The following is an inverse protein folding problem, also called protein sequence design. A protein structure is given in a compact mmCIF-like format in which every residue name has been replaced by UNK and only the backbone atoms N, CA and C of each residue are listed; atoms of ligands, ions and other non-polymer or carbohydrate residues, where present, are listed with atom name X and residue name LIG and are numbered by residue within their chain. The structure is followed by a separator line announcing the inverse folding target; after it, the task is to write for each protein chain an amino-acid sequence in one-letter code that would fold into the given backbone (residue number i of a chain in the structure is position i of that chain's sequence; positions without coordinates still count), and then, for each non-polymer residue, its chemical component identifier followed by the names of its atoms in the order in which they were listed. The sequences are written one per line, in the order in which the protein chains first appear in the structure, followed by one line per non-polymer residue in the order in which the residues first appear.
data_IF_156354520642
#
_entry.id   IF_156354520642
#
_cell.length_a   1.000
_cell.length_b   1.000
_cell.length_c   1.000
_cell.angle_alpha   90.00
_cell.angle_beta   90.00
_cell.angle_gamma   90.00
#
_symmetry.space_group_name_H-M   'P 1'
#
loop_
_entity.id
_entity.type
_entity.pdbx_description
1 polymer ?
#
# COMPACT_ATOMS: atom_id res chain seq x y z
N UNK A 1 -0.35 1.70 -18.41
CA UNK A 1 0.10 3.16 -17.83
C UNK A 1 -1.34 3.54 -17.21
N UNK A 2 -1.17 3.89 -16.07
CA UNK A 2 -2.50 4.97 -15.31
C UNK A 2 -2.33 6.12 -15.73
N UNK A 3 -3.65 6.85 -16.51
CA UNK A 3 -3.94 7.89 -16.10
C UNK A 3 -4.02 9.01 -15.42
N UNK A 4 -3.73 10.62 -15.32
CA UNK A 4 -3.76 11.25 -14.35
C UNK A 4 -5.15 11.00 -12.90
N UNK A 5 -6.45 10.93 -13.93
CA UNK A 5 -7.41 10.16 -12.89
C UNK A 5 -7.56 8.69 -11.68
N UNK A 6 -6.91 7.88 -13.07
CA UNK A 6 -6.09 6.72 -11.82
C UNK A 6 -5.49 7.23 -11.12
N UNK A 7 -4.45 7.88 -11.62
CA UNK A 7 -3.59 8.22 -10.05
C UNK A 7 -3.81 8.63 -9.06
N UNK A 8 -4.97 9.71 -9.40
CA UNK A 8 -5.35 10.13 -8.05
C UNK A 8 -6.26 9.54 -7.43
N UNK A 9 -7.34 9.11 -8.17
CA UNK A 9 -8.07 7.69 -7.39
C UNK A 9 -6.77 6.98 -6.67
N UNK A 10 -6.37 6.32 -7.61
CA UNK A 10 -5.40 4.95 -6.71
C UNK A 10 -4.13 5.55 -5.24
N UNK A 11 -4.13 7.00 -5.29
CA UNK A 11 -3.25 7.60 -3.90
C UNK A 11 -4.53 8.20 -3.45
N UNK A 12 -5.70 8.57 -3.25
CA UNK A 12 -6.95 8.54 -2.46
C UNK A 12 -7.31 7.41 -1.80
N UNK A 13 -7.17 6.07 -2.63
CA UNK A 13 -7.43 4.38 -1.79
C UNK A 13 -6.26 4.01 -1.21
N UNK A 14 -5.45 4.48 -1.68
CA UNK A 14 -3.96 3.90 -0.85
C UNK A 14 -4.04 4.85 0.89
N UNK A 15 -4.49 6.16 0.73
CA UNK A 15 -3.88 7.30 1.47
C UNK A 15 -5.80 6.43 2.50
N UNK A 16 -6.43 6.55 2.39
CA UNK A 16 -7.81 5.80 3.13
C UNK A 16 -7.18 4.19 3.45
N UNK A 17 -6.59 3.65 2.98
CA UNK A 17 -6.17 2.22 3.61
C UNK A 17 -5.54 2.56 4.70
N UNK A 18 -4.38 3.33 4.56
CA UNK A 18 -3.64 3.97 5.94
C UNK A 18 -3.89 4.13 6.86
N UNK A 19 -4.86 5.15 6.56
CA UNK A 19 -6.15 6.09 7.84
C UNK A 19 -6.91 4.58 8.77
N UNK A 20 -7.33 3.64 7.48
CA UNK A 20 -7.84 2.78 8.50
C UNK A 20 -7.23 1.87 8.93
N UNK A 21 -5.74 1.29 8.61
CA UNK A 21 -5.39 0.29 9.29
C UNK A 21 -4.35 1.10 10.69
N UNK A 22 -5.00 2.32 10.70
CA UNK A 22 -4.28 2.85 12.07
C UNK A 22 -2.55 3.25 12.55
N UNK A 23 -2.36 3.10 11.45
CA UNK A 23 -0.71 3.15 11.45
C UNK A 23 -0.06 4.22 10.86
N UNK A 24 0.96 5.03 11.21
CA UNK A 24 1.45 6.04 11.06
C UNK A 24 2.43 5.74 9.81
N UNK A 25 2.79 7.42 8.61
CA UNK A 25 3.41 6.91 7.78
C UNK A 25 4.71 6.13 8.00
N UNK A 26 5.32 6.96 9.06
CA UNK A 26 6.24 6.06 10.05
C UNK A 26 6.43 5.40 10.12
N UNK A 27 5.57 4.31 10.30
CA UNK A 27 5.55 2.85 10.73
C UNK A 27 5.44 1.87 9.76
N UNK A 28 4.86 2.32 8.27
CA UNK A 28 5.11 1.85 7.30
C UNK A 28 5.78 2.09 6.37
N UNK A 29 6.57 3.41 6.53
CA UNK A 29 8.33 3.52 5.78
C UNK A 29 8.98 2.59 6.03
N UNK A 30 9.01 2.12 8.10
CA UNK A 30 10.04 1.44 8.40
C UNK A 30 10.13 0.16 8.05
N UNK A 31 8.40 -0.45 8.23
CA UNK A 31 7.99 -1.92 7.85
C UNK A 31 8.66 -2.62 6.69
N UNK A 32 8.37 -1.45 5.31
CA UNK A 32 8.87 -1.72 4.22
C UNK A 32 9.91 -1.41 3.89
N UNK A 33 10.62 -0.98 4.63
CA UNK A 33 11.87 -0.03 4.55
C UNK A 33 12.42 0.63 3.34
N UNK A 34 11.29 1.70 3.35
CA UNK A 34 11.25 2.81 2.35
C UNK A 34 11.70 3.91 3.21
N UNK A 35 12.38 5.33 2.07
CA UNK A 35 12.71 6.17 3.10
C UNK A 35 11.35 6.98 3.17
N UNK A 36 11.24 8.12 3.69
CA UNK A 36 10.38 8.94 3.92
C UNK A 36 9.29 9.52 2.85
N UNK A 37 10.62 9.63 1.90
CA UNK A 37 10.40 10.37 0.72
C UNK A 37 9.91 9.44 -0.07
N UNK A 38 10.12 8.42 -0.66
CA UNK A 38 9.66 6.84 -1.32
C UNK A 38 8.90 6.54 -1.26
N UNK A 39 8.29 6.53 0.39
CA UNK A 39 6.63 6.42 0.66
C UNK A 39 5.41 7.19 0.22
N UNK A 40 6.31 8.73 0.13
CA UNK A 40 5.28 9.62 0.31
C UNK A 40 4.95 9.76 -1.43
N UNK A 41 6.12 9.78 -2.48
CA UNK A 41 5.89 9.55 -3.59
C UNK A 41 5.26 7.92 -4.37
N UNK A 42 5.14 7.15 -3.42
CA UNK A 42 4.33 5.89 -3.50
C UNK A 42 3.03 6.20 -3.11
N UNK A 43 2.49 6.72 -1.95
CA UNK A 43 0.99 7.09 -1.65
C UNK A 43 1.02 8.16 -2.70
N UNK A 44 1.31 8.85 -2.84
CA UNK A 44 1.07 9.99 -4.08
C UNK A 44 0.71 9.52 -5.23
N UNK A 45 1.55 8.54 -6.17
CA UNK A 45 1.15 7.76 -7.17
C UNK A 45 1.77 8.61 -7.93
N UNK A 46 2.79 9.70 -8.05
CA UNK A 46 2.99 10.70 -8.67
C UNK A 46 4.12 10.44 -9.33
N UNK A 47 4.71 10.88 -10.87
CA UNK A 47 5.57 10.95 -11.33
C UNK A 47 6.35 9.49 -11.82
N UNK A 48 7.65 9.11 -11.83
CA UNK A 48 8.10 8.26 -11.67
C UNK A 48 8.62 7.04 -10.81
N UNK A 49 6.96 6.87 -10.43
CA UNK A 49 6.93 6.06 -9.22
C UNK A 49 6.97 4.48 -9.71
N UNK A 50 8.03 3.63 -9.00
CA UNK A 50 8.03 1.91 -9.66
C UNK A 50 6.84 1.25 -9.48
N UNK A 51 6.19 0.79 -10.00
CA UNK A 51 5.29 -0.12 -9.98
C UNK A 51 5.26 -0.97 -9.28
N UNK A 52 6.44 -1.46 -8.70
CA UNK A 52 6.34 -2.76 -7.67
C UNK A 52 6.16 -2.14 -6.35
N UNK A 53 6.77 -1.11 -6.21
CA UNK A 53 6.62 -0.17 -4.90
C UNK A 53 4.87 0.21 -4.69
N UNK A 54 4.18 0.63 -5.40
CA UNK A 54 2.81 0.51 -5.36
C UNK A 54 2.26 -0.62 -5.09
N UNK A 55 2.80 -1.54 -5.69
CA UNK A 55 1.68 -3.12 -4.99
C UNK A 55 2.66 -3.39 -4.29
N UNK A 56 3.27 -3.39 -3.20
CA UNK A 56 3.92 -3.65 -2.15
C UNK A 56 3.35 -2.64 -1.27
N UNK A 57 3.11 -1.40 -1.47
CA UNK A 57 2.44 -0.92 -0.62
C UNK A 57 0.84 -1.24 -0.46
N UNK A 58 0.02 -1.52 -1.47
CA UNK A 58 -1.07 -2.01 -1.48
C UNK A 58 -1.29 -3.37 -0.34
N UNK A 59 -0.49 -4.38 -1.20
CA UNK A 59 -0.88 -5.39 -0.35
C UNK A 59 -0.44 -5.20 1.09
N UNK A 60 0.82 -4.70 1.83
CA UNK A 60 1.07 -4.31 2.66
C UNK A 60 -0.39 -3.64 3.71
N UNK A 61 -0.91 -2.45 3.28
CA UNK A 61 -1.63 -2.08 3.40
C UNK A 61 -3.04 -2.51 3.81
N UNK A 62 -3.46 -3.41 2.95
CA UNK A 62 -4.57 -4.09 2.74
C UNK A 62 -4.39 -5.49 3.99
N UNK A 63 -3.30 -6.19 3.87
CA UNK A 63 -3.21 -6.71 5.41
C UNK A 63 -2.94 -5.95 6.03
N UNK A 64 -2.65 -5.06 6.56
CA UNK A 64 -2.60 -4.12 7.90
C UNK A 64 -4.18 -4.28 8.49
N UNK A 65 -4.83 -3.63 7.41
CA UNK A 65 -6.23 -2.96 7.83
C UNK A 65 -7.06 -4.57 8.15
N UNK A 66 -6.74 -5.76 7.37
CA UNK A 66 -7.31 -6.62 8.26
C UNK A 66 -7.00 -7.43 9.76
N UNK A 67 -5.66 -7.02 9.39
CA UNK A 67 -5.03 -7.36 11.14
C UNK A 67 -5.54 -6.77 12.52
N UNK A 68 -5.75 -5.26 12.14
CA UNK A 68 -6.18 -4.40 12.74
C UNK A 68 -8.02 -4.92 12.39
N UNK A 69 -8.54 -5.80 12.22
CA UNK A 69 -9.73 -6.39 12.39
C UNK A 69 -11.07 -5.32 11.60
N UNK A 70 -9.85 -4.94 10.81
CA UNK A 70 -11.17 -3.73 10.09
C UNK A 70 -11.13 -3.97 8.71
N UNK A 71 -11.81 -3.67 7.63
CA UNK A 71 -12.50 -4.02 6.11
C UNK A 71 -11.36 -3.03 5.67
N UNK A 72 -10.91 -3.51 4.04
CA UNK A 72 -10.08 -2.61 3.40
C UNK A 72 -10.54 -1.93 2.64
N UNK A 73 -10.00 -0.88 1.86
CA UNK A 73 -10.70 0.53 1.36
C UNK A 73 -10.65 -0.76 -0.08
N UNK A 74 -11.76 -0.84 -1.03
CA UNK A 74 -11.45 -1.39 -2.16
C UNK A 74 -10.87 -0.56 -3.63
N UNK A 75 -9.78 -1.17 -4.05
CA UNK A 75 -9.19 -0.76 -5.20
C UNK A 75 -10.15 -0.37 -6.54
N UNK A 76 -10.06 0.50 -7.26
CA UNK A 76 -10.72 0.57 -8.56
C UNK A 76 -9.49 -0.18 -9.87
N UNK A 77 -8.40 0.36 -9.41
CA UNK A 77 -7.46 0.22 -10.50
C UNK A 77 -6.71 -0.92 -9.93
N UNK A 78 -6.02 -0.98 -9.01
CA UNK A 78 -4.98 -1.72 -8.17
C UNK A 78 -6.06 -3.35 -8.02
N UNK A 79 -6.89 -3.72 -8.66
CA UNK A 79 -7.42 -4.83 -7.88
C UNK A 79 -6.74 -6.21 -8.59
N UNK A 80 -7.23 -7.59 -7.54
CA UNK A 80 -6.50 -8.78 -8.41
C UNK A 80 -6.43 -9.27 -9.11
N UNK A 81 -7.69 -8.42 -9.99
CA UNK A 81 -7.44 -9.14 -11.52
C UNK A 81 -5.87 -8.16 -12.04
N UNK A 82 -5.63 -6.80 -11.70
CA UNK A 82 -4.90 -5.96 -12.24
C UNK A 82 -3.42 -6.60 -11.69
N UNK A 83 -3.68 -7.13 -10.41
CA UNK A 83 -2.37 -7.71 -9.61
C UNK A 83 -1.63 -8.79 -10.43
N UNK A 84 -2.81 -10.48 -11.10
CA UNK A 84 -2.46 -11.46 -11.46
C UNK A 84 -2.13 -10.75 -12.81
N UNK A 85 -2.51 -9.57 -13.72
CA UNK A 85 -1.89 -9.50 -14.46
C UNK A 85 -0.14 -8.97 -14.42
N UNK A 86 0.23 -8.33 -13.42
CA UNK A 86 1.09 -7.22 -12.86
C UNK A 86 2.26 -8.69 -13.10
N UNK A 87 1.72 -9.77 -11.97
CA UNK A 87 2.89 -10.87 -11.48
C UNK A 87 4.00 -11.22 -12.85
N UNK A 88 2.92 -11.07 -14.16
CA UNK A 88 3.59 -11.70 -15.52
C UNK A 88 4.39 -10.55 -15.72
N UNK A 89 4.49 -9.42 -15.50
CA UNK A 89 5.37 -8.22 -16.07
C UNK A 89 6.74 -8.01 -15.19
N UNK A 90 6.25 -7.87 -13.41
CA UNK A 90 7.07 -7.62 -12.59
C UNK A 90 7.84 -8.39 -12.15
N UNK A 91 8.16 -8.43 -11.04
CA UNK A 91 8.84 -9.16 -10.25
C UNK A 91 8.57 -8.44 -9.09
N UNK A 92 6.90 -9.05 -8.72
CA UNK A 92 6.34 -8.37 -7.24
C UNK A 92 7.35 -8.83 -6.07
N UNK A 93 7.91 -7.75 -5.25
CA UNK A 93 8.07 -7.97 -3.78
C UNK A 93 6.69 -8.40 -2.88
N UNK A 94 6.97 -9.36 -2.08
CA UNK A 94 6.00 -9.64 -0.85
C UNK A 94 6.22 -8.63 0.06
N UNK A 95 4.98 -7.94 0.31
CA UNK A 95 4.41 -7.18 1.75
C UNK A 95 5.23 -7.86 2.85
N UNK A 96 5.86 -7.39 3.83
CA UNK A 96 5.98 -7.82 5.20
C UNK A 96 4.96 -7.87 6.31
N UNK A 97 4.42 -8.52 6.75
CA UNK A 97 3.48 -8.97 7.47
C UNK A 97 3.79 -7.63 9.15
N UNK A 98 2.60 -6.94 9.22
CA UNK A 98 2.72 -6.23 10.76
C UNK A 98 2.21 -6.73 11.55
N UNK A 99 2.93 -7.04 12.75
CA UNK A 99 2.57 -7.60 13.78
C UNK A 99 1.83 -6.55 14.69
N UNK A 100 0.49 -6.94 14.96
CA UNK A 100 -0.17 -5.94 15.93
C UNK A 100 -0.27 -6.19 17.37
N UNK A 101 0.62 -7.50 17.56
CA UNK A 101 0.45 -7.93 18.95
C UNK A 101 1.36 -7.17 20.08
N UNK A 102 1.98 -6.44 19.70
CA UNK A 102 2.39 -5.31 20.83
C UNK A 102 2.07 -4.17 21.19
N UNK A 103 0.78 -3.89 20.81
CA UNK A 103 -0.16 -2.46 21.27
C UNK A 103 -0.97 -3.02 22.27
N UNK A 104 -0.86 -3.88 23.21
CA UNK A 104 -1.78 -4.45 24.61
C UNK A 104 -1.27 -5.39 25.69
N UNK A 105 -0.05 -4.21 26.91
CA UNK A 105 -0.26 -5.09 27.65
C UNK A 105 0.61 -3.78 28.57
N UNK A 106 0.03 -2.99 28.94
CA UNK A 106 0.59 -2.63 30.52
C UNK A 106 -0.19 -1.49 31.28
#
# INVERSE_FOLDING_TARGET
MLNAEECRRTSDELTRNLSVSGLTPAEVAADLGYSPRRLASTLAVDGPTDPVDVWQLRDYLEQAVRDAGQTPVPFTVLTERSRSAAVSWFRLRSAPHHDFTAAGVV
#
